data_IF_306081679793
#
_entry.id   IF_306081679793
#
_cell.length_a   1.000
_cell.length_b   1.000
_cell.length_c   1.000
_cell.angle_alpha   90.00
_cell.angle_beta   90.00
_cell.angle_gamma   90.00
#
_symmetry.space_group_name_H-M   'P 1'
#
loop_
_entity.id
_entity.type
_entity.pdbx_description
1 polymer ?
#
# COMPACT_ATOMS: atom_id res chain seq x y z
N UNK A 1 -25.17 9.51 -8.44
CA UNK A 1 -25.43 10.37 -7.20
C UNK A 1 -23.81 11.21 -7.63
N UNK A 2 -23.86 12.23 -7.37
CA UNK A 2 -22.39 12.87 -7.48
C UNK A 2 -22.28 12.88 -6.16
N UNK A 3 -20.38 12.44 -5.87
CA UNK A 3 -19.75 12.81 -5.05
C UNK A 3 -20.04 13.74 -3.66
N UNK A 4 -20.40 14.49 -4.21
CA UNK A 4 -20.83 16.14 -3.77
C UNK A 4 -21.64 15.59 -2.31
N UNK A 5 -22.28 14.49 -2.37
CA UNK A 5 -23.63 14.45 -0.89
C UNK A 5 -22.91 13.97 -0.35
N UNK A 6 -22.24 13.15 -0.01
CA UNK A 6 -22.06 11.61 0.67
C UNK A 6 -21.11 12.25 1.80
N UNK A 7 -20.94 11.58 3.18
CA UNK A 7 -19.98 11.90 4.23
C UNK A 7 -18.79 11.02 3.94
N UNK A 8 -17.56 11.09 4.10
CA UNK A 8 -16.20 10.48 3.93
C UNK A 8 -16.86 8.87 4.54
N UNK A 9 -17.76 8.63 5.91
CA UNK A 9 -17.96 7.38 6.21
C UNK A 9 -18.87 6.89 5.46
N UNK A 10 -20.15 7.30 4.83
CA UNK A 10 -20.87 7.23 4.15
C UNK A 10 -19.92 6.46 2.54
N UNK A 11 -19.70 7.13 2.25
CA UNK A 11 -18.28 6.63 0.73
C UNK A 11 -17.77 5.46 1.50
N UNK A 12 -16.99 5.28 2.20
CA UNK A 12 -15.59 4.41 3.10
C UNK A 12 -17.21 2.87 2.92
N UNK A 13 -17.99 3.30 3.52
CA UNK A 13 -19.23 2.09 3.78
C UNK A 13 -19.90 1.60 2.71
N UNK A 14 -20.11 2.46 1.20
CA UNK A 14 -20.50 2.35 0.30
C UNK A 14 -19.57 1.18 -1.11
N UNK A 15 -18.80 2.24 -0.61
CA UNK A 15 -17.16 1.16 -1.40
C UNK A 15 -17.30 -0.10 -0.80
N UNK A 16 -17.11 -0.10 0.71
CA UNK A 16 -16.95 -1.74 1.72
C UNK A 16 -17.99 -2.83 0.48
N UNK A 17 -19.54 -2.25 0.89
CA UNK A 17 -20.38 -3.11 0.28
C UNK A 17 -19.98 -3.46 -0.70
N UNK A 18 -19.55 -2.87 -1.32
CA UNK A 18 -19.65 -3.53 -3.07
C UNK A 18 -18.26 -4.91 -2.92
N UNK A 19 -17.60 -4.93 -2.14
CA UNK A 19 -16.71 -6.39 -2.30
C UNK A 19 -17.28 -7.17 -1.18
N UNK A 20 -16.22 -7.97 -1.45
CA UNK A 20 -16.50 -9.63 -1.06
C UNK A 20 -15.78 -9.32 -0.01
N UNK A 21 -15.98 -9.80 1.21
CA UNK A 21 -14.94 -10.21 2.34
C UNK A 21 -14.63 -11.44 2.71
N UNK A 22 -13.78 -11.44 2.49
CA UNK A 22 -12.99 -13.18 2.89
C UNK A 22 -11.61 -12.92 3.77
N UNK A 23 -11.48 -14.31 4.86
CA UNK A 23 -10.36 -14.16 5.56
C UNK A 23 -9.43 -15.47 5.37
N UNK A 24 -8.29 -15.48 6.00
CA UNK A 24 -7.54 -16.39 5.81
C UNK A 24 -6.50 -16.18 6.82
N UNK A 25 -5.45 -17.75 7.69
CA UNK A 25 -4.88 -17.67 8.55
C UNK A 25 -3.87 -16.47 8.80
N UNK A 26 -3.84 -15.89 10.10
CA UNK A 26 -2.89 -15.37 10.52
C UNK A 26 -2.27 -15.89 11.92
N UNK A 27 -1.97 -16.96 12.24
CA UNK A 27 -1.56 -17.32 13.65
C UNK A 27 -3.02 -17.73 14.37
N UNK A 28 -3.20 -17.28 15.58
CA UNK A 28 -4.17 -17.42 16.21
C UNK A 28 -5.45 -16.61 15.32
N UNK A 29 -5.48 -15.78 14.65
CA UNK A 29 -6.66 -15.55 14.20
C UNK A 29 -6.57 -15.02 12.60
N UNK A 30 -7.21 -14.02 11.78
CA UNK A 30 -7.74 -13.70 10.54
C UNK A 30 -6.73 -12.67 10.07
N UNK A 31 -6.26 -12.82 8.23
CA UNK A 31 -6.29 -11.52 8.07
C UNK A 31 -7.35 -11.30 7.20
N UNK A 32 -7.92 -10.33 6.93
CA UNK A 32 -9.10 -9.95 6.42
C UNK A 32 -8.78 -9.15 4.94
N UNK A 33 -9.67 -10.09 4.35
CA UNK A 33 -9.40 -9.53 2.63
C UNK A 33 -10.87 -8.90 2.35
N UNK A 34 -10.42 -7.60 1.30
CA UNK A 34 -11.60 -7.87 0.72
C UNK A 34 -11.53 -7.78 -0.76
N UNK A 35 -12.29 -8.45 -1.74
CA UNK A 35 -12.29 -8.74 -2.92
C UNK A 35 -12.98 -8.27 -3.95
N UNK A 36 -12.73 -7.16 -4.97
CA UNK A 36 -13.72 -6.78 -5.90
C UNK A 36 -12.76 -6.78 -7.08
N UNK A 37 -14.53 -7.05 -8.31
CA UNK A 37 -13.81 -7.32 -9.58
C UNK A 37 -13.81 -8.44 -10.11
N UNK A 38 -13.71 -8.68 -10.92
CA UNK A 38 -13.06 -10.25 -11.44
C UNK A 38 -12.35 -10.29 -13.02
N UNK A 39 -11.38 -11.40 -13.01
CA UNK A 39 -10.32 -11.28 -14.14
C UNK A 39 -8.98 -11.60 -13.84
N UNK A 40 -8.17 -10.87 -14.21
CA UNK A 40 -6.54 -11.65 -13.50
C UNK A 40 -6.40 -11.23 -12.19
N UNK A 41 -5.87 -11.97 -11.29
CA UNK A 41 -5.40 -11.04 -10.06
C UNK A 41 -4.59 -10.53 -9.33
N UNK A 42 -5.23 -9.27 -9.03
CA UNK A 42 -3.75 -8.45 -8.65
C UNK A 42 -4.02 -7.84 -7.32
N UNK A 43 -3.00 -7.89 -6.27
CA UNK A 43 -3.17 -7.74 -4.89
C UNK A 43 -3.18 -6.22 -4.79
N UNK A 44 -2.90 -5.26 -3.68
CA UNK A 44 -2.89 -4.27 -3.65
C UNK A 44 -2.57 -4.07 -1.64
N UNK A 45 -1.33 -3.99 -1.87
CA UNK A 45 -0.42 -3.83 -0.30
C UNK A 45 -0.79 -2.43 0.30
N UNK A 46 -1.20 -2.04 1.45
CA UNK A 46 -1.29 -0.61 2.26
C UNK A 46 0.26 -0.45 2.69
N UNK A 47 0.31 0.48 2.95
CA UNK A 47 1.57 1.35 3.54
C UNK A 47 1.32 1.07 5.21
N UNK A 48 2.55 1.37 5.90
CA UNK A 48 2.45 1.76 7.97
C UNK A 48 1.16 2.43 8.44
N UNK A 49 0.49 2.23 9.44
CA UNK A 49 -0.54 2.69 9.90
C UNK A 49 -1.91 3.13 8.87
N UNK A 50 -1.94 2.21 7.89
CA UNK A 50 -3.04 2.56 6.95
C UNK A 50 -4.00 0.86 6.95
N UNK A 51 -4.95 1.12 6.08
CA UNK A 51 -5.80 -0.37 5.53
C UNK A 51 -5.93 -0.53 4.28
N UNK A 52 -6.92 -1.34 4.02
CA UNK A 52 -7.76 -0.78 2.49
C UNK A 52 -7.89 0.09 2.03
N UNK A 53 -8.13 0.89 2.61
CA UNK A 53 -8.57 2.68 2.25
C UNK A 53 -7.39 3.29 1.44
N UNK A 54 -6.47 2.93 1.73
CA UNK A 54 -5.41 3.83 1.30
C UNK A 54 -5.59 3.37 -0.25
N UNK A 55 -5.84 2.80 -0.91
CA UNK A 55 -6.26 2.13 -2.32
C UNK A 55 -7.95 2.63 -2.93
N UNK A 56 -8.76 3.75 -2.03
CA UNK A 56 -10.01 4.41 -1.83
C UNK A 56 -10.48 4.28 -3.26
N UNK A 57 -9.75 5.20 -3.90
CA UNK A 57 -9.84 5.93 -5.32
C UNK A 57 -9.45 5.01 -6.61
N UNK A 58 -8.72 3.89 -6.08
CA UNK A 58 -8.47 2.73 -6.83
C UNK A 58 -9.37 1.71 -7.28
N UNK A 59 -9.89 1.09 -6.34
CA UNK A 59 -10.57 0.12 -6.29
C UNK A 59 -11.42 0.16 -7.33
N UNK A 60 -12.75 0.75 -7.80
CA UNK A 60 -13.27 0.79 -8.77
C UNK A 60 -13.14 0.84 -10.39
N UNK A 61 -11.94 1.97 -10.47
CA UNK A 61 -11.23 2.19 -11.69
C UNK A 61 -10.57 0.63 -11.81
N UNK A 62 -10.52 -0.11 -11.14
CA UNK A 62 -9.45 -1.18 -11.19
C UNK A 62 -9.93 -2.87 -11.33
N UNK A 63 -10.99 -2.48 -10.74
CA UNK A 63 -11.87 -3.38 -10.55
C UNK A 63 -12.94 -4.24 -12.25
N UNK A 64 -13.05 -2.95 -12.78
CA UNK A 64 -13.24 -2.99 -13.95
C UNK A 64 -12.60 -4.19 -14.30
N UNK A 65 -11.08 -3.93 -14.63
CA UNK A 65 -10.47 -5.22 -14.89
C UNK A 65 -9.73 -6.59 -14.73
N UNK A 66 -9.16 -6.27 -13.24
CA UNK A 66 -8.97 -6.87 -12.29
C UNK A 66 -9.91 -7.66 -11.33
N UNK A 67 -9.37 -9.06 -10.69
CA UNK A 67 -9.81 -9.23 -9.24
C UNK A 67 -8.84 -8.65 -8.84
N UNK A 68 -9.42 -7.98 -7.70
CA UNK A 68 -8.54 -7.03 -7.03
C UNK A 68 -8.61 -8.02 -5.26
N UNK A 69 -7.79 -7.83 -4.94
CA UNK A 69 -7.09 -8.73 -3.48
C UNK A 69 -6.44 -7.78 -2.39
N UNK A 70 -7.52 -7.05 -1.86
CA UNK A 70 -6.64 -5.98 -1.15
C UNK A 70 -6.64 -6.08 0.19
N UNK A 71 -5.94 -6.26 1.17
CA UNK A 71 -5.94 -7.21 2.43
C UNK A 71 -6.00 -5.93 3.00
N UNK A 72 -6.06 -5.83 4.47
CA UNK A 72 -5.69 -5.31 5.77
C UNK A 72 -4.39 -6.21 5.85
N UNK A 73 -3.24 -5.37 6.11
CA UNK A 73 -1.98 -5.68 6.37
C UNK A 73 -2.43 -6.47 8.30
N UNK A 74 -1.63 -7.88 8.48
CA UNK A 74 -1.60 -7.94 9.81
C UNK A 74 -1.02 -7.44 10.63
N UNK A 75 -1.96 -6.91 11.72
CA UNK A 75 -1.77 -6.18 13.23
C UNK A 75 -2.21 -4.12 12.59
N UNK A 76 -2.99 -4.49 11.28
CA UNK A 76 -3.81 -2.77 10.77
C UNK A 76 -5.27 -3.79 10.38
N UNK A 77 -5.96 -2.54 10.25
CA UNK A 77 -7.38 -2.50 10.14
C UNK A 77 -8.15 -3.45 11.03
N UNK A 78 -8.78 -4.55 10.29
CA UNK A 78 -10.00 -5.61 10.88
C UNK A 78 -8.87 -7.27 10.86
N UNK A 79 -7.33 -7.09 10.41
CA UNK A 79 -6.55 -7.96 10.61
C UNK A 79 -5.78 -8.12 11.70
N UNK A 80 -6.12 -9.59 12.26
CA UNK A 80 -5.40 -9.83 13.48
C UNK A 80 -3.83 -9.38 13.62
N UNK A 81 -3.61 -9.21 14.96
CA UNK A 81 -1.92 -9.11 15.00
C UNK A 81 -1.01 -10.37 14.70
N UNK A 82 0.12 -10.41 14.09
CA UNK A 82 0.80 -11.60 13.40
C UNK A 82 1.63 -11.98 14.58
N UNK A 83 1.44 -13.02 14.69
CA UNK A 83 2.60 -14.23 15.82
C UNK A 83 3.44 -12.93 15.51
N UNK A 84 4.43 -13.52 17.30
CA UNK A 84 5.71 -13.22 17.80
C UNK A 84 6.44 -13.85 16.97
N UNK A 85 8.01 -13.87 16.77
CA UNK A 85 8.89 -12.20 16.23
C UNK A 85 7.57 -11.72 15.25
N UNK A 86 7.26 -10.38 15.11
CA UNK A 86 6.80 -9.69 14.14
C UNK A 86 8.00 -9.57 13.38
N UNK A 87 7.82 -9.53 12.02
CA UNK A 87 8.75 -9.61 10.84
C UNK A 87 8.24 -9.67 9.53
N UNK A 88 8.77 -8.59 8.24
CA UNK A 88 8.45 -8.54 7.04
C UNK A 88 8.16 -9.92 6.54
N UNK A 89 9.02 -10.66 6.79
CA UNK A 89 9.25 -12.18 5.90
C UNK A 89 8.07 -12.74 6.24
N UNK A 90 7.56 -12.86 8.11
CA UNK A 90 6.52 -13.74 8.30
C UNK A 90 5.07 -12.72 8.13
N UNK A 91 5.11 -11.69 8.09
CA UNK A 91 3.74 -11.20 7.20
C UNK A 91 3.90 -11.64 5.98
N UNK A 92 4.80 -11.20 5.16
CA UNK A 92 4.58 -11.96 3.54
C UNK A 92 4.70 -13.26 3.27
N UNK A 93 5.12 -14.05 4.26
CA UNK A 93 4.68 -15.52 3.82
C UNK A 93 3.02 -15.41 4.53
N UNK A 94 2.46 -15.31 5.46
CA UNK A 94 1.64 -15.30 5.71
C UNK A 94 0.20 -14.49 4.53
N UNK A 95 0.79 -13.44 3.97
CA UNK A 95 -0.35 -13.05 2.72
C UNK A 95 0.08 -13.66 1.37
N UNK A 96 1.27 -14.80 1.32
CA UNK A 96 1.21 -15.56 -0.11
C UNK A 96 0.38 -16.32 0.06
N UNK A 97 0.29 -17.19 1.53
CA UNK A 97 -0.34 -18.23 1.62
C UNK A 97 -1.74 -18.03 1.41
N UNK A 98 -2.32 -16.95 1.70
CA UNK A 98 -3.54 -16.29 2.01
C UNK A 98 -3.92 -16.24 -0.06
N UNK A 99 -3.66 -15.93 -0.12
CA UNK A 99 -3.62 -15.25 -1.97
C UNK A 99 -3.71 -16.82 -2.47
N UNK A 100 -2.52 -17.86 -2.27
CA UNK A 100 -2.74 -19.09 -2.94
C UNK A 100 -3.86 -19.72 -2.44
N UNK A 101 -4.48 -19.29 -1.10
CA UNK A 101 -5.86 -20.29 -0.66
C UNK A 101 -7.52 -19.23 -1.46
N UNK A 102 -7.00 -17.59 -1.94
CA UNK A 102 -8.28 -17.03 -2.13
C UNK A 102 -8.36 -17.33 -3.98
N UNK A 103 -7.05 -17.88 -4.61
CA UNK A 103 -7.12 -17.85 -5.80
C UNK A 103 -6.77 -19.06 -6.85
N UNK A 104 -6.22 -19.74 -5.85
CA UNK A 104 -5.47 -21.23 -5.65
C UNK A 104 -4.37 -21.49 -6.22
N UNK A 105 -3.40 -22.60 -5.62
CA UNK A 105 -2.29 -22.27 -5.24
C UNK A 105 -0.89 -22.30 -6.57
N UNK A 106 -2.19 -22.63 -8.24
CA UNK A 106 -1.15 -22.62 -9.38
C UNK A 106 -1.48 -21.10 -9.95
N UNK A 107 -2.27 -20.43 -9.28
CA UNK A 107 -3.18 -18.85 -10.47
C UNK A 107 -1.60 -17.88 -10.47
N UNK A 108 -1.41 -17.30 -11.12
CA UNK A 108 -0.41 -16.27 -11.50
C UNK A 108 -1.23 -15.14 -10.85
N UNK A 109 -0.40 -14.24 -10.27
CA UNK A 109 -1.26 -12.84 -9.94
C UNK A 109 -0.33 -11.66 -10.01
N UNK A 110 -0.49 -10.58 -10.16
CA UNK A 110 0.16 -9.29 -9.89
C UNK A 110 -0.08 -8.51 -8.71
N UNK A 111 1.00 -8.26 -8.48
CA UNK A 111 1.14 -7.05 -6.95
C UNK A 111 1.61 -5.75 -7.23
N UNK A 112 1.06 -4.84 -6.46
CA UNK A 112 1.55 -3.35 -6.17
C UNK A 112 1.67 -3.34 -4.40
N UNK A 113 2.65 -2.36 -4.44
CA UNK A 113 2.15 -2.36 -2.40
C UNK A 113 3.06 -1.02 -2.02
N UNK A 114 2.31 -0.29 -1.59
CA UNK A 114 2.75 0.77 -1.43
C UNK A 114 3.52 1.35 -0.07
N UNK A 115 4.54 1.65 -0.18
CA UNK A 115 5.28 2.59 0.98
C UNK A 115 5.94 0.96 2.27
N UNK A 116 5.17 0.79 3.42
CA UNK A 116 5.88 -0.64 3.48
C UNK A 116 5.19 -1.67 3.24
N UNK A 117 4.20 -1.45 2.23
CA UNK A 117 3.42 -2.41 1.91
C UNK A 117 4.29 -3.00 0.48
N UNK A 118 4.85 -2.04 0.11
CA UNK A 118 5.87 -1.94 -0.79
C UNK A 118 7.22 -3.46 -0.30
N UNK A 119 7.44 -3.37 0.44
CA UNK A 119 8.55 -4.09 1.51
C UNK A 119 7.69 -5.58 1.26
N UNK A 120 6.74 -5.54 2.20
CA UNK A 120 5.76 -7.21 2.45
C UNK A 120 6.15 -7.41 0.91
N UNK A 121 5.22 -6.50 0.08
CA UNK A 121 5.13 -7.04 -1.50
C UNK A 121 6.07 -7.98 -1.78
N UNK A 122 7.59 -7.26 -1.43
CA UNK A 122 8.98 -8.27 -2.11
C UNK A 122 9.07 -9.50 -1.71
N UNK A 123 8.79 -9.54 -0.27
CA UNK A 123 8.47 -10.51 0.52
C UNK A 123 7.23 -11.92 -0.33
N UNK A 124 6.32 -11.08 -0.04
CA UNK A 124 5.21 -12.01 -0.78
C UNK A 124 5.63 -12.50 -2.16
N UNK A 125 6.04 -12.16 -2.60
CA UNK A 125 6.90 -12.44 -4.48
C UNK A 125 7.80 -13.57 -4.15
N UNK A 126 8.77 -13.07 -2.80
CA UNK A 126 9.69 -14.35 -2.55
C UNK A 126 9.14 -15.87 -2.44
N UNK A 127 7.59 -15.51 -1.73
CA UNK A 127 7.19 -17.04 -0.98
C UNK A 127 6.33 -17.41 -2.07
N UNK A 128 5.83 -16.53 -2.90
CA UNK A 128 4.62 -16.93 -4.15
C UNK A 128 5.90 -17.38 -5.01
N UNK A 129 6.98 -17.36 -5.59
CA UNK A 129 8.11 -17.38 -6.61
C UNK A 129 7.47 -17.26 -7.85
N UNK A 130 7.37 -17.95 -8.60
CA UNK A 130 7.26 -17.71 -10.18
C UNK A 130 5.51 -17.50 -10.80
N UNK A 131 5.09 -17.99 -9.42
CA UNK A 131 3.36 -16.69 -9.49
C UNK A 131 2.97 -16.12 -9.43
N UNK A 132 4.41 -15.19 -8.81
CA UNK A 132 4.30 -13.34 -8.98
C UNK A 132 4.81 -13.17 -9.99
N UNK A 133 3.71 -12.67 -11.46
CA UNK A 133 4.36 -12.32 -12.77
C UNK A 133 4.91 -10.68 -12.56
N UNK A 134 4.35 -9.61 -12.01
CA UNK A 134 4.76 -8.37 -11.79
C UNK A 134 4.78 -8.03 -10.17
N UNK A 135 5.39 -7.02 -10.09
CA UNK A 135 5.34 -5.98 -8.82
C UNK A 135 5.71 -4.99 -9.27
N UNK A 136 4.81 -3.68 -8.79
CA UNK A 136 4.66 -2.60 -8.62
C UNK A 136 5.38 -2.29 -6.99
N UNK A 137 6.40 -1.00 -7.12
CA UNK A 137 6.26 -0.57 -5.89
C UNK A 137 6.27 0.70 -5.79
N UNK A 138 5.10 1.21 -4.63
CA UNK A 138 4.74 2.72 -4.70
C UNK A 138 5.62 3.16 -3.83
N UNK A 139 6.51 4.41 -3.45
CA UNK A 139 6.62 4.76 -2.64
C UNK A 139 7.37 4.00 -1.71
N UNK A 140 7.97 2.70 -2.00
CA UNK A 140 8.08 1.69 -1.14
C UNK A 140 9.05 2.24 -0.23
N UNK A 141 9.42 1.27 1.07
CA UNK A 141 10.61 1.39 1.91
C UNK A 141 11.62 0.41 1.36
N UNK A 142 12.46 -0.17 2.17
CA UNK A 142 13.39 -1.19 2.14
C UNK A 142 14.64 -1.61 0.84
N UNK A 143 14.23 0.10 0.45
CA UNK A 143 15.09 0.08 -1.48
C UNK A 143 16.75 -0.20 -1.16
N UNK A 144 17.17 0.45 0.06
CA UNK A 144 17.82 0.70 0.54
C UNK A 144 18.48 2.39 -0.23
N UNK A 145 17.99 2.89 -0.25
CA UNK A 145 18.40 4.20 -0.46
C UNK A 145 18.44 5.03 0.07
N UNK A 146 18.80 6.51 0.79
CA UNK A 146 18.85 7.21 2.23
C UNK A 146 17.71 7.62 1.64
N UNK A 147 16.89 8.21 3.15
CA UNK A 147 16.30 8.74 3.64
C UNK A 147 16.27 10.70 4.04
N UNK A 148 15.86 11.48 3.29
CA UNK A 148 15.89 12.85 3.56
C UNK A 148 15.36 13.52 4.91
N UNK A 149 15.89 14.35 5.15
CA UNK A 149 15.02 14.64 6.42
C UNK A 149 13.62 15.15 6.70
N UNK A 150 13.17 14.82 7.50
CA UNK A 150 11.37 15.07 7.79
C UNK A 150 10.79 15.73 8.75
N UNK A 151 10.28 16.53 8.53
CA UNK A 151 9.63 17.36 9.53
C UNK A 151 8.64 16.52 10.53
N UNK A 152 8.56 16.24 12.01
CA UNK A 152 8.14 15.40 12.78
C UNK A 152 6.69 15.72 12.76
N UNK A 153 6.21 14.30 12.86
CA UNK A 153 4.75 14.50 12.90
C UNK A 153 3.91 14.60 13.81
N UNK A 154 2.82 15.32 14.39
CA UNK A 154 2.18 15.96 15.86
C UNK A 154 1.85 14.39 16.29
N UNK A 155 1.79 14.07 17.48
CA UNK A 155 0.85 13.30 18.56
C UNK A 155 -0.25 13.90 18.22
N UNK A 156 -1.52 12.89 18.10
CA UNK A 156 -2.90 13.30 18.11
C UNK A 156 -3.61 13.03 19.44
N UNK A 157 -2.78 11.84 20.20
CA UNK A 157 -3.59 10.46 21.02
C UNK A 157 -3.86 11.39 22.00
N UNK A 158 -3.09 12.38 22.92
CA UNK A 158 -3.11 13.61 23.93
C UNK A 158 -4.54 15.01 23.74
N UNK A 159 -4.94 14.74 22.07
CA UNK A 159 -5.66 15.88 21.90
C UNK A 159 -7.14 15.90 23.04
N UNK A 160 -7.74 16.84 23.41
CA UNK A 160 -9.10 16.68 23.83
C UNK A 160 -9.87 16.75 22.93
N UNK A 161 -10.44 17.17 21.72
CA UNK A 161 -11.31 17.18 20.87
C UNK A 161 -11.02 16.72 19.55
N UNK A 162 -12.40 16.26 18.93
CA UNK A 162 -12.34 15.71 17.23
C UNK A 162 -11.34 16.84 16.46
N UNK A 163 -11.89 18.28 16.71
CA UNK A 163 -11.39 19.06 15.94
C UNK A 163 -9.68 19.46 15.56
N UNK A 164 -9.46 18.91 16.69
CA UNK A 164 -7.91 19.04 17.18
C UNK A 164 -7.46 18.08 16.46
N UNK A 165 -8.06 16.81 16.87
CA UNK A 165 -7.37 15.55 16.16
C UNK A 165 -7.69 16.03 14.76
N UNK A 166 -8.24 16.21 14.07
CA UNK A 166 -8.74 16.30 12.27
C UNK A 166 -7.72 17.04 12.01
N UNK A 167 -7.46 18.62 12.56
CA UNK A 167 -6.61 19.50 12.11
C UNK A 167 -4.68 18.78 12.49
N UNK A 168 -4.26 18.35 13.68
CA UNK A 168 -3.34 17.48 13.32
C UNK A 168 -3.11 16.28 12.40
N UNK A 169 -4.19 14.96 11.96
CA UNK A 169 -4.21 14.21 10.90
C UNK A 169 -4.29 15.03 9.60
N UNK A 170 -4.80 16.34 9.16
CA UNK A 170 -4.58 17.26 8.30
C UNK A 170 -3.06 18.05 7.89
N UNK A 171 -2.77 18.35 9.09
CA UNK A 171 -1.22 18.55 9.39
C UNK A 171 -0.12 17.51 8.81
N UNK A 172 -0.83 15.95 9.70
CA UNK A 172 0.28 15.01 9.29
C UNK A 172 0.53 14.78 7.88
N UNK A 173 -0.63 14.78 7.30
CA UNK A 173 -1.03 14.27 6.12
C UNK A 173 -0.02 15.09 5.10
N UNK A 174 -0.25 16.31 5.11
CA UNK A 174 0.61 17.28 4.66
C UNK A 174 2.13 17.25 4.49
N UNK A 175 2.29 16.73 5.92
CA UNK A 175 3.96 16.45 5.88
C UNK A 175 4.52 15.34 5.23
N UNK A 176 3.65 13.97 5.33
CA UNK A 176 4.22 12.94 4.98
C UNK A 176 3.18 12.16 3.96
N UNK A 177 1.97 12.36 3.79
CA UNK A 177 1.90 11.84 2.42
C UNK A 177 0.84 12.84 1.43
N UNK A 178 0.34 14.11 1.31
CA UNK A 178 0.01 14.28 0.24
C UNK A 178 0.83 16.07 0.25
N UNK A 179 1.11 16.12 -0.97
CA UNK A 179 2.57 17.48 -0.97
C UNK A 179 1.24 18.23 -1.46
N UNK A 180 0.02 18.32 -2.51
CA UNK A 180 -0.68 19.60 -2.60
C UNK A 180 -1.64 19.84 -1.44
N UNK A 181 -1.40 20.28 -0.76
CA UNK A 181 -2.31 20.60 0.77
C UNK A 181 -3.75 21.01 0.23
N UNK A 182 -4.12 21.31 -1.21
CA UNK A 182 -5.69 21.54 -1.16
C UNK A 182 -6.22 20.73 -1.84
N UNK A 183 -5.38 19.19 -2.02
CA UNK A 183 -6.29 17.40 -1.91
C UNK A 183 -5.88 17.02 -0.78
N UNK A 184 -6.04 17.69 0.17
CA UNK A 184 -6.22 16.66 1.88
C UNK A 184 -7.66 17.11 1.58
N UNK A 185 -8.41 16.21 1.50
CA UNK A 185 -9.95 16.71 1.60
C UNK A 185 -10.34 15.77 2.70
N UNK A 186 -11.77 15.98 2.94
CA UNK A 186 -12.30 15.54 4.30
C UNK A 186 -12.09 13.82 4.51
N UNK A 187 -12.13 13.33 3.09
CA UNK A 187 -11.96 11.72 2.97
C UNK A 187 -10.30 11.17 3.08
N UNK A 188 -9.86 12.02 3.13
CA UNK A 188 -8.15 11.87 3.59
C UNK A 188 -7.80 11.85 5.03
N UNK A 189 -8.89 12.79 5.61
CA UNK A 189 -8.22 13.27 7.14
C UNK A 189 -9.08 12.08 7.71
N UNK A 190 -10.50 11.86 7.21
CA UNK A 190 -11.20 10.32 8.08
C UNK A 190 -10.49 9.36 7.85
N UNK A 191 -10.09 8.91 6.68
CA UNK A 191 -9.12 7.72 6.85
C UNK A 191 -8.04 7.42 7.57
N UNK A 192 -6.92 8.71 7.47
CA UNK A 192 -5.77 8.94 8.40
C UNK A 192 -6.49 8.66 10.07
N UNK A 193 -7.75 8.97 10.29
CA UNK A 193 -8.08 9.04 11.72
C UNK A 193 -8.50 7.61 12.01
N UNK A 194 -9.12 6.59 11.41
CA UNK A 194 -10.05 5.53 11.21
C UNK A 194 -8.35 4.62 11.37
N UNK A 195 -7.50 4.46 10.43
CA UNK A 195 -5.90 3.97 10.59
C UNK A 195 -5.47 4.35 11.69
N UNK A 196 -4.80 5.47 12.17
CA UNK A 196 -4.29 5.61 12.45
C UNK A 196 -4.77 5.27 14.87
N UNK A 197 -6.25 4.91 14.82
CA UNK A 197 -6.84 4.52 15.94
C UNK A 197 -6.50 2.98 15.98
N UNK A 198 -6.73 2.00 14.22
CA UNK A 198 -6.45 0.87 14.42
C UNK A 198 -5.69 -0.02 13.61
N UNK A 199 -4.22 0.98 13.73
CA UNK A 199 -2.98 0.31 13.87
C UNK A 199 -2.44 -0.35 15.14
N UNK A 200 -2.28 -1.53 15.06
CA UNK A 200 -2.25 -2.39 16.29
C UNK A 200 -0.35 -2.54 16.12
N UNK A 201 0.65 -2.55 15.14
CA UNK A 201 1.95 -2.49 15.09
C UNK A 201 2.47 -1.32 14.76
N UNK A 202 4.13 -1.28 14.83
CA UNK A 202 4.35 0.09 14.62
C UNK A 202 5.22 -0.16 13.65
N UNK A 203 4.79 0.21 12.36
CA UNK A 203 5.52 0.14 11.27
C UNK A 203 6.79 0.22 10.56
N UNK A 204 7.67 1.22 11.40
CA UNK A 204 8.36 1.43 11.60
C UNK A 204 9.49 0.38 11.95
N UNK A 205 8.94 -0.61 13.24
CA UNK A 205 9.49 -1.53 13.70
C UNK A 205 9.27 -2.74 12.15
N UNK A 206 8.29 -3.18 11.62
CA UNK A 206 8.37 -4.31 10.58
C UNK A 206 9.04 -3.72 9.70
N UNK A 207 9.10 -2.44 8.83
CA UNK A 207 10.40 -1.92 7.95
C UNK A 207 12.05 -2.10 8.27
N UNK A 208 12.52 -2.25 9.91
CA UNK A 208 13.39 -2.65 9.85
C UNK A 208 14.18 -3.72 10.07
N UNK A 209 13.04 -4.86 9.50
CA UNK A 209 12.90 -6.67 9.77
C UNK A 209 13.94 -7.13 8.47
N UNK A 210 13.85 -6.22 7.34
CA UNK A 210 14.25 -7.54 6.32
C UNK A 210 14.06 -5.48 5.21
N UNK A 211 15.07 -5.91 4.17
CA UNK A 211 14.55 -5.29 2.93
C UNK A 211 14.76 -5.91 1.09
N UNK A 212 14.35 -5.06 0.63
CA UNK A 212 14.02 -5.51 -0.83
C UNK A 212 15.29 -5.92 -1.65
N UNK A 213 16.71 -6.15 -1.20
CA UNK A 213 17.52 -6.96 -1.76
C UNK A 213 17.55 -8.14 -1.12
N UNK A 214 17.37 -8.66 0.36
CA UNK A 214 16.56 -9.97 0.55
C UNK A 214 15.34 -10.53 -0.13
N UNK A 215 14.74 -10.04 -0.63
CA UNK A 215 13.54 -10.68 -1.49
C UNK A 215 13.04 -10.89 -2.92
N UNK A 216 13.91 -9.78 -3.59
CA UNK A 216 13.85 -9.53 -5.07
C UNK A 216 15.30 -10.31 -5.49
N UNK A 217 16.19 -10.99 -4.57
CA UNK A 217 16.98 -12.11 -5.60
C UNK A 217 16.33 -13.09 -5.98
N UNK A 218 16.76 -13.55 -7.34
CA UNK A 218 15.73 -14.22 -8.19
C UNK A 218 14.41 -14.36 -8.92
N UNK A 219 14.06 -12.94 -8.21
CA UNK A 219 12.39 -12.53 -8.71
C UNK A 219 12.57 -12.23 -10.24
N UNK A 220 11.68 -13.12 -10.58
CA UNK A 220 11.85 -13.20 -12.34
C UNK A 220 10.70 -12.58 -12.88
N UNK A 221 9.88 -12.59 -12.35
CA UNK A 221 8.65 -11.32 -12.90
C UNK A 221 9.07 -9.92 -12.96
N UNK A 222 7.67 -9.32 -14.10
CA UNK A 222 8.90 -7.62 -13.98
C UNK A 222 8.47 -6.96 -12.59
N UNK A 223 9.29 -5.98 -12.57
CA UNK A 223 9.79 -5.61 -11.15
C UNK A 223 9.30 -3.94 -11.98
N UNK A 224 8.83 -2.80 -11.12
CA UNK A 224 8.38 -1.54 -11.70
C UNK A 224 8.04 -0.98 -10.47
N UNK A 225 8.61 0.55 -10.54
CA UNK A 225 8.44 1.12 -9.41
C UNK A 225 7.88 3.22 -9.62
N UNK A 226 6.94 3.77 -8.57
CA UNK A 226 6.45 4.70 -9.23
C UNK A 226 6.04 5.66 -7.71
N UNK A 227 7.04 6.60 -7.69
CA UNK A 227 7.20 7.56 -6.67
C UNK A 227 7.05 8.83 -7.38
N UNK A 228 6.15 9.46 -6.10
CA UNK A 228 5.81 11.06 -6.04
C UNK A 228 6.96 11.81 -6.03
N UNK A 229 7.03 12.86 -6.95
CA UNK A 229 8.02 13.93 -7.25
C UNK A 229 8.18 15.03 -5.53
N UNK A 230 7.36 14.48 -5.06
CA UNK A 230 7.59 15.39 -3.39
C UNK A 230 7.71 14.39 -2.72
N UNK A 231 7.83 12.98 -2.71
CA UNK A 231 7.78 11.90 -1.45
C UNK A 231 8.38 12.57 -0.60
N UNK A 232 7.82 13.05 0.69
CA UNK A 232 8.45 13.45 1.68
C UNK A 232 9.60 12.42 2.30
N UNK A 233 9.52 10.78 1.74
CA UNK A 233 10.19 9.69 2.24
C UNK A 233 11.24 9.38 1.15
N UNK A 234 11.41 10.23 0.45
CA UNK A 234 12.40 9.86 -0.99
C UNK A 234 12.84 10.89 -1.31
N UNK A 235 12.67 12.65 -1.53
CA UNK A 235 13.10 13.41 -1.41
C UNK A 235 14.49 14.00 -0.29
N UNK A 236 15.96 14.33 -0.85
CA UNK A 236 16.22 14.40 -2.00
C UNK A 236 16.69 13.17 -3.30
N UNK A 237 16.95 12.10 -2.25
CA UNK A 237 17.78 10.96 -2.86
C UNK A 237 16.74 9.94 -3.78
N UNK A 238 15.17 10.73 -4.74
CA UNK A 238 14.73 9.96 -5.42
C UNK A 238 15.06 9.32 -6.69
N UNK A 239 16.15 10.10 -7.31
CA UNK A 239 16.95 9.05 -8.34
C UNK A 239 17.32 8.00 -7.77
N UNK A 240 17.64 7.96 -6.71
CA UNK A 240 18.69 6.91 -6.08
C UNK A 240 17.72 5.97 -5.81
N UNK A 241 16.46 5.73 -6.10
CA UNK A 241 15.23 4.95 -5.66
C UNK A 241 14.83 3.87 -7.25
N UNK A 242 15.98 4.73 -8.25
CA UNK A 242 15.31 4.40 -9.42
C UNK A 242 16.92 3.48 -9.37
N UNK A 243 17.72 3.63 -9.30
CA UNK A 243 18.69 3.06 -8.79
C UNK A 243 19.29 1.89 -8.74
N UNK A 244 18.61 1.79 -7.50
CA UNK A 244 18.26 0.65 -6.37
C UNK A 244 17.44 -0.36 -7.28
N UNK A 245 16.32 -0.19 -8.19
CA UNK A 245 15.45 -0.97 -8.41
C UNK A 245 15.63 -1.88 -9.62
N UNK A 246 17.32 -1.42 -10.86
CA UNK A 246 18.19 -1.22 -11.53
C UNK A 246 18.69 -2.31 -10.96
N UNK A 247 19.32 -2.37 -9.88
CA UNK A 247 20.25 -2.95 -9.05
C UNK A 247 19.54 -4.50 -8.86
N UNK A 248 18.69 -4.20 -8.74
CA UNK A 248 17.96 -5.69 -8.11
C UNK A 248 17.46 -6.01 -10.11
N UNK A 249 16.60 -5.35 -10.70
CA UNK A 249 16.28 -5.63 -11.83
C UNK A 249 17.18 -4.55 -12.72
N UNK A 250 17.72 -5.08 -13.85
CA UNK A 250 18.34 -4.19 -14.78
C UNK A 250 17.19 -3.57 -15.95
N UNK A 251 15.86 -4.15 -16.45
CA UNK A 251 14.85 -3.95 -17.39
C UNK A 251 14.17 -3.06 -16.15
N UNK A 252 14.06 -2.80 -14.97
CA UNK A 252 13.06 -2.04 -13.84
C UNK A 252 12.73 -1.17 -13.99
N UNK A 253 11.43 -0.59 -14.83
CA UNK A 253 10.76 0.29 -14.68
C UNK A 253 10.79 1.55 -13.61
N UNK A 254 11.54 2.66 -13.74
CA UNK A 254 10.95 4.02 -12.44
C UNK A 254 10.34 4.50 -13.00
N UNK A 255 9.35 5.49 -12.85
CA UNK A 255 8.56 6.64 -13.04
C UNK A 255 8.43 7.82 -11.97
N UNK A 256 8.09 8.81 -11.98
CA UNK A 256 8.51 10.10 -11.25
C UNK A 256 7.25 10.61 -11.70
N UNK A 257 5.65 10.91 -10.29
CA UNK A 257 4.72 11.78 -10.60
C UNK A 257 4.96 12.97 -10.46
N UNK A 258 4.77 13.76 -11.29
CA UNK A 258 5.13 15.24 -10.78
C UNK A 258 3.78 15.51 -10.28
N UNK A 259 4.00 16.80 -9.44
CA UNK A 259 3.33 17.38 -8.31
C UNK A 259 2.76 16.13 -7.53
N UNK A 260 3.22 14.73 -7.39
CA UNK A 260 2.36 14.42 -5.81
C UNK A 260 3.28 13.85 -4.85
N UNK A 261 3.01 14.12 -3.85
CA UNK A 261 3.70 13.40 -2.81
C UNK A 261 3.82 12.01 -2.85
N UNK A 262 3.96 11.43 -1.36
CA UNK A 262 4.38 10.18 -1.06
C UNK A 262 3.02 8.97 -1.26
N UNK A 263 1.48 10.08 -0.94
CA UNK A 263 0.58 8.79 -1.50
C UNK A 263 0.00 9.00 -2.55
N UNK A 264 0.90 8.54 -3.82
CA UNK A 264 0.51 8.87 -5.35
C UNK A 264 -0.47 8.66 -5.80
N UNK A 265 -1.25 7.32 -5.63
CA UNK A 265 -2.30 6.73 -5.66
C UNK A 265 -3.72 7.17 -5.05
N UNK A 266 -3.30 8.17 -4.41
CA UNK A 266 -4.27 8.76 -3.33
C UNK A 266 -4.62 10.61 -4.39
N UNK A 267 -3.44 10.88 -4.27
CA UNK A 267 -3.05 12.38 -4.61
C UNK A 267 -3.22 12.55 -6.41
N UNK A 268 -3.14 11.35 -6.82
CA UNK A 268 -2.89 11.51 -9.11
C UNK A 268 -3.32 10.07 -9.18
N UNK A 269 -4.92 9.76 -8.80
CA UNK A 269 -5.46 8.47 -8.66
C UNK A 269 -5.52 8.40 -9.89
N UNK A 270 -6.30 9.00 -11.04
CA UNK A 270 -6.89 9.35 -12.75
C UNK A 270 -5.41 8.29 -13.16
N UNK A 271 -4.10 9.06 -13.02
CA UNK A 271 -3.00 8.64 -13.75
C UNK A 271 -2.46 7.41 -13.20
N UNK A 272 -2.47 7.23 -12.28
CA UNK A 272 -2.00 6.05 -11.57
C UNK A 272 -2.65 4.65 -11.59
N UNK A 273 -4.32 5.04 -11.79
CA UNK A 273 -4.21 3.47 -12.14
C UNK A 273 -4.17 3.11 -13.70
N UNK A 274 -4.14 4.21 -14.57
CA UNK A 274 -3.87 3.92 -15.94
C UNK A 274 -2.40 3.28 -16.37
N UNK A 275 -1.65 3.61 -15.27
CA UNK A 275 0.04 3.66 -15.33
C UNK A 275 -0.07 2.32 -14.71
N UNK A 276 -0.82 2.25 -13.36
CA UNK A 276 -0.86 0.54 -12.59
C UNK A 276 -1.10 -0.95 -13.90
N UNK A 277 -2.40 -0.26 -14.76
CA UNK A 277 -2.91 -1.16 -15.42
C UNK A 277 -2.15 -1.69 -16.50
N UNK A 278 -1.16 -1.36 -17.08
CA UNK A 278 -0.07 -1.03 -17.91
C UNK A 278 1.08 -1.98 -17.83
N UNK A 279 1.26 -1.38 -16.39
CA UNK A 279 2.57 -1.99 -15.52
C UNK A 279 2.40 -4.06 -15.48
N UNK A 280 0.59 -4.21 -15.47
CA UNK A 280 0.49 -5.55 -14.84
C UNK A 280 -0.20 -6.15 -16.07
N UNK A 281 -0.60 -5.74 -16.73
CA UNK A 281 -1.09 -6.35 -18.28
C UNK A 281 -0.45 -6.94 -19.13
N UNK A 282 0.86 -5.53 -19.39
CA UNK A 282 2.14 -6.03 -20.31
C UNK A 282 2.52 -7.21 -19.77
N UNK A 283 2.57 -8.72 -21.41
CA UNK A 283 2.41 -10.11 -20.95
C UNK A 283 4.23 -9.84 -20.78
#
# INVERSE_FOLDING_TARGET
>A
MTISQQTPAEFIAALDRTGARRTTPNGAGDVVWRVWGAGAPLVLLHGGTGSWMHWVRNIEALAADFMLLVPDLPGSGESATPPAPISADGIGAALAAGVASLIGPQTRFALAGFSMGGLIAGYVVRHAGARARSLVLVGATGTGAPRGPMEPLKSWRRLGTEAEKAATHRHNLGILMIHDRAKIDALAVHMQKINAERSRIRGKHVSHTGTLAECLSGFQGRLAGIWGEFDATAVPYLAERGEKLRQFQPQASFEVFEGAGHWVQYEAAERFNLRLRELVTTA
#
